data_IF_529628120830
#
_entry.id   IF_529628120830
#
_cell.length_a   1.000
_cell.length_b   1.000
_cell.length_c   1.000
_cell.angle_alpha   90.00
_cell.angle_beta   90.00
_cell.angle_gamma   90.00
#
_symmetry.space_group_name_H-M   'P 1'
#
loop_
_entity.id
_entity.type
_entity.pdbx_description
1 polymer ?
#
# COMPACT_ATOMS: atom_id res chain seq x y z
N UNK A 1 -27.20 17.03 -17.87
CA UNK A 1 -26.17 15.99 -17.15
C UNK A 1 -25.70 15.71 -15.56
N UNK A 2 -26.11 14.44 -15.05
CA UNK A 2 -26.75 14.40 -13.53
C UNK A 2 -24.99 13.91 -13.44
N UNK A 3 -24.40 15.20 -12.33
CA UNK A 3 -23.13 14.95 -11.40
C UNK A 3 -23.99 13.75 -10.73
N UNK A 4 -23.08 12.81 -10.98
CA UNK A 4 -23.45 11.28 -10.12
C UNK A 4 -23.07 11.77 -8.30
N UNK A 5 -23.42 11.94 -7.72
CA UNK A 5 -23.79 12.37 -6.43
C UNK A 5 -23.07 11.12 -5.60
N UNK A 6 -21.58 11.18 -5.45
CA UNK A 6 -20.93 10.54 -4.64
C UNK A 6 -19.70 10.83 -4.07
N UNK A 7 -19.27 10.29 -2.93
CA UNK A 7 -17.68 10.68 -2.98
C UNK A 7 -16.70 10.97 -4.23
N UNK A 8 -15.58 11.97 -4.33
CA UNK A 8 -14.49 11.60 -5.38
C UNK A 8 -13.62 10.44 -5.72
N UNK A 9 -14.07 9.44 -6.46
CA UNK A 9 -12.88 8.13 -6.61
C UNK A 9 -11.90 8.39 -6.13
N UNK A 10 -10.98 9.77 -6.29
CA UNK A 10 -9.50 10.11 -6.35
C UNK A 10 -9.42 10.53 -4.63
N UNK A 11 -8.62 9.56 -3.97
CA UNK A 11 -8.09 9.91 -2.85
C UNK A 11 -6.23 10.45 -2.99
N UNK A 12 -6.01 11.25 -2.46
CA UNK A 12 -4.52 11.14 -2.39
C UNK A 12 -3.86 10.45 -1.59
N UNK A 13 -4.53 9.55 -0.41
CA UNK A 13 -3.77 8.63 0.19
C UNK A 13 -3.93 7.61 -0.90
N UNK A 14 -4.63 7.10 -1.67
CA UNK A 14 -4.59 6.03 -2.46
C UNK A 14 -3.50 6.35 -3.22
N UNK A 15 -3.60 7.28 -4.15
CA UNK A 15 -2.38 8.22 -5.19
C UNK A 15 -0.96 7.97 -4.54
N UNK A 16 -0.90 8.07 -3.35
CA UNK A 16 0.06 8.08 -2.91
C UNK A 16 0.84 6.33 -2.33
N UNK A 17 0.08 5.61 -2.21
CA UNK A 17 -0.71 4.14 -2.28
C UNK A 17 0.34 3.85 -3.15
N UNK A 18 -0.41 4.31 -4.81
CA UNK A 18 0.03 3.76 -6.00
C UNK A 18 1.70 3.83 -6.68
N UNK A 19 1.90 5.11 -6.27
CA UNK A 19 3.42 5.59 -6.15
C UNK A 19 4.26 4.68 -5.27
N UNK A 20 4.29 4.29 -3.98
CA UNK A 20 4.76 3.64 -3.01
C UNK A 20 4.60 1.86 -3.87
N UNK A 21 3.53 1.27 -4.25
CA UNK A 21 3.28 0.08 -4.69
C UNK A 21 3.90 0.00 -6.36
N UNK A 22 4.63 1.30 -7.33
CA UNK A 22 4.99 1.27 -7.92
C UNK A 22 6.61 0.90 -7.48
N UNK A 23 7.05 1.94 -6.36
CA UNK A 23 8.35 1.64 -6.12
C UNK A 23 8.10 0.13 -5.66
N UNK A 24 8.09 -0.41 -4.75
CA UNK A 24 7.80 -1.73 -4.67
C UNK A 24 7.73 -2.68 -5.40
N UNK A 25 7.05 -2.43 -6.02
CA UNK A 25 6.19 -3.89 -6.87
C UNK A 25 5.26 -4.45 -6.36
N UNK A 26 5.55 -4.91 -4.79
CA UNK A 26 3.97 -6.01 -3.73
C UNK A 26 4.51 -5.75 -2.65
N UNK A 27 4.03 -5.60 -1.88
CA UNK A 27 4.04 -5.31 -0.36
C UNK A 27 2.58 -5.49 0.62
N UNK A 28 2.98 -5.73 2.11
CA UNK A 28 1.85 -5.66 2.84
C UNK A 28 1.45 -4.85 3.43
N UNK A 29 -0.06 -4.49 3.87
CA UNK A 29 -0.08 -3.17 4.63
C UNK A 29 0.60 -2.50 5.27
N UNK A 30 1.10 -3.27 6.70
CA UNK A 30 2.18 -2.53 7.41
C UNK A 30 3.40 -1.99 6.67
N UNK A 31 3.78 -2.64 5.78
CA UNK A 31 4.98 -2.02 5.25
C UNK A 31 4.71 -0.70 4.31
N UNK A 32 3.87 -0.78 3.42
CA UNK A 32 3.62 0.40 2.84
C UNK A 32 3.09 1.44 3.91
N UNK A 33 2.54 1.37 5.05
CA UNK A 33 2.20 1.89 6.23
C UNK A 33 3.56 2.77 6.91
N UNK A 34 4.78 2.10 6.45
CA UNK A 34 5.64 2.56 7.47
C UNK A 34 6.08 3.27 6.25
N UNK A 35 6.47 3.16 5.19
CA UNK A 35 6.72 3.92 4.15
C UNK A 35 6.41 5.34 3.58
N UNK A 36 4.81 5.11 4.02
CA UNK A 36 4.07 6.10 3.94
C UNK A 36 4.40 6.81 4.89
N UNK A 37 4.23 6.32 6.21
CA UNK A 37 4.82 7.68 7.01
C UNK A 37 5.45 8.24 7.42
N UNK A 38 6.61 7.34 6.91
CA UNK A 38 8.45 8.35 6.65
C UNK A 38 8.34 9.13 5.08
N UNK A 39 7.31 9.22 4.36
CA UNK A 39 7.50 9.89 2.97
C UNK A 39 6.20 10.84 3.44
N UNK A 40 5.09 10.59 3.99
CA UNK A 40 4.21 11.27 3.89
C UNK A 40 3.38 11.78 5.43
N UNK A 41 2.72 12.69 5.30
CA UNK A 41 2.02 12.59 6.63
C UNK A 41 1.13 11.70 7.44
N UNK A 42 1.24 11.34 8.66
CA UNK A 42 0.74 10.48 9.44
C UNK A 42 -0.86 9.96 9.26
N UNK A 43 -0.89 9.25 9.05
CA UNK A 43 -2.55 8.55 8.97
C UNK A 43 -2.20 7.26 9.94
N UNK A 44 -3.55 6.85 10.07
CA UNK A 44 -3.95 5.60 11.04
C UNK A 44 -3.93 4.02 10.31
N UNK A 45 -3.15 3.46 11.28
CA UNK A 45 -3.03 2.03 10.36
C UNK A 45 -4.90 1.38 10.07
N UNK A 46 -5.63 1.53 10.88
CA UNK A 46 -7.04 1.55 9.98
C UNK A 46 -7.38 1.95 8.61
N UNK A 47 -6.84 3.10 8.83
CA UNK A 47 -7.16 4.42 7.52
C UNK A 47 -6.51 3.81 6.34
N UNK A 48 -5.06 3.35 6.57
CA UNK A 48 -4.35 2.32 5.76
C UNK A 48 -4.78 1.22 5.00
N UNK A 49 -5.49 0.50 6.01
CA UNK A 49 -6.23 -1.36 5.57
C UNK A 49 -7.52 -0.16 4.97
N UNK A 50 -8.53 0.59 5.21
CA UNK A 50 -9.46 1.14 4.48
C UNK A 50 -9.40 1.54 3.08
N UNK A 51 -8.11 2.28 2.70
CA UNK A 51 -8.04 2.42 1.42
C UNK A 51 -7.41 1.24 1.03
N UNK A 52 -6.39 0.41 0.83
CA UNK A 52 -5.81 -0.65 0.11
C UNK A 52 -7.56 -1.52 0.27
N UNK A 53 -8.41 -1.75 1.09
CA UNK A 53 -9.17 -2.89 0.44
C UNK A 53 -10.42 -2.27 -0.55
N UNK A 54 -10.44 -0.30 -0.17
CA UNK A 54 -11.45 0.20 -1.66
C UNK A 54 -10.91 0.41 -2.54
N UNK A 55 -9.13 0.71 -2.53
CA UNK A 55 -8.84 -0.03 -3.98
C UNK A 55 -8.42 -0.94 -4.89
N UNK A 56 -8.26 -1.95 -3.65
CA UNK A 56 -9.04 -3.30 -4.45
C UNK A 56 -10.29 -3.44 -4.73
N UNK A 57 -10.86 -3.03 -4.56
CA UNK A 57 -12.35 -3.05 -4.55
C UNK A 57 -13.12 -2.67 -5.89
N UNK A 58 -12.35 -0.97 -5.87
CA UNK A 58 -12.50 -0.06 -7.30
C UNK A 58 -11.43 -0.67 -8.23
N UNK A 59 -10.66 -1.82 -8.38
CA UNK A 59 -9.35 -1.73 -9.22
C UNK A 59 -8.10 -0.91 -9.27
N UNK A 60 -7.96 -0.48 -7.91
CA UNK A 60 -6.99 0.62 -8.54
C UNK A 60 -5.94 -0.84 -7.99
N UNK A 61 -5.74 -1.75 -6.73
CA UNK A 61 -4.99 -2.21 -6.60
C UNK A 61 -5.20 -4.28 -6.78
N UNK A 62 -4.24 -4.50 -6.78
CA UNK A 62 -4.20 -6.38 -7.11
C UNK A 62 -4.01 -6.67 -5.67
N UNK A 63 -5.06 -7.67 -4.92
CA UNK A 63 -4.60 -8.66 -3.93
C UNK A 63 -3.38 -9.74 -4.75
N UNK A 64 -2.20 -10.06 -4.41
CA UNK A 64 -1.56 -10.88 -4.86
C UNK A 64 -1.38 -12.19 -3.97
N UNK A 65 -1.41 -12.08 -3.33
CA UNK A 65 -2.04 -13.41 -2.20
C UNK A 65 -2.36 -12.99 -0.53
N UNK A 66 -2.37 -14.01 0.20
CA UNK A 66 -2.54 -13.85 1.13
C UNK A 66 -0.76 -15.10 1.97
N UNK A 67 -0.42 -14.87 3.13
CA UNK A 67 0.81 -15.65 3.07
C UNK A 67 0.79 -15.65 5.24
N UNK A 68 0.86 -16.66 5.51
CA UNK A 68 1.40 -16.75 6.90
C UNK A 68 2.58 -16.61 7.18
N UNK A 69 2.66 -15.46 7.91
CA UNK A 69 4.58 -15.11 8.23
C UNK A 69 4.45 -15.73 9.72
N UNK A 70 5.53 -16.78 10.15
CA UNK A 70 5.85 -17.40 11.32
C UNK A 70 6.78 -16.26 11.62
N UNK A 71 6.47 -16.08 13.31
CA UNK A 71 7.68 -14.59 13.67
C UNK A 71 6.88 -14.85 15.15
N UNK A 72 8.30 -14.36 16.14
CA UNK A 72 7.51 -14.65 17.65
C UNK A 72 7.08 -12.93 18.09
N UNK A 73 5.79 -12.97 17.82
CA UNK A 73 4.95 -11.60 18.17
C UNK A 73 4.13 -11.95 19.55
N UNK A 74 4.29 -10.83 20.16
CA UNK A 74 3.87 -11.04 21.85
C UNK A 74 2.36 -11.77 21.70
N UNK A 75 1.43 -12.16 20.77
CA UNK A 75 0.47 -12.64 20.54
C UNK A 75 0.12 -13.33 19.56
N UNK A 76 1.40 -14.06 19.23
CA UNK A 76 1.19 -15.66 18.71
C UNK A 76 2.19 -15.90 17.87
N UNK A 77 2.45 -17.46 17.51
CA UNK A 77 3.61 -17.18 16.48
C UNK A 77 3.23 -17.44 15.08
N UNK A 78 2.35 -16.70 14.15
CA UNK A 78 2.06 -16.13 13.56
C UNK A 78 1.19 -15.04 13.02
N UNK A 79 1.45 -14.35 11.95
CA UNK A 79 1.04 -13.61 11.04
C UNK A 79 0.44 -13.57 9.82
N UNK A 80 -1.02 -13.47 9.71
CA UNK A 80 -1.27 -13.32 8.54
C UNK A 80 -1.42 -12.22 7.85
N UNK A 81 -0.09 -12.18 6.02
CA UNK A 81 -0.47 -10.92 5.51
C UNK A 81 -0.88 -10.74 4.54
N UNK A 82 -1.79 -9.78 4.01
CA UNK A 82 -2.34 -9.66 2.61
C UNK A 82 -1.46 -9.02 2.08
N UNK A 83 -0.97 -9.09 0.60
CA UNK A 83 -0.13 -8.61 -0.03
C UNK A 83 -0.71 -7.94 -1.25
N UNK A 84 -0.31 -6.62 -1.75
CA UNK A 84 -0.76 -5.77 -2.46
C UNK A 84 0.17 -5.33 -3.73
N UNK A 85 -0.38 -5.11 -4.64
CA UNK A 85 0.28 -4.60 -5.85
C UNK A 85 -0.45 -3.92 -6.58
N UNK A 86 -0.03 -2.55 -7.33
CA UNK A 86 -0.37 -2.07 -8.23
C UNK A 86 -1.29 -2.15 -9.53
N UNK A 87 -2.69 -2.36 -10.04
CA UNK A 87 -3.05 -2.90 -11.10
C UNK A 87 -2.47 -2.26 -12.47
N UNK A 88 -2.33 -1.15 -12.60
CA UNK A 88 -1.75 -0.73 -13.94
C UNK A 88 -0.02 -0.69 -13.93
N UNK A 89 0.67 -1.25 -14.83
CA UNK A 89 2.15 -0.86 -14.68
C UNK A 89 2.39 -0.05 -15.78
N UNK A 90 3.05 1.00 -14.81
CA UNK A 90 3.03 2.01 -15.59
C UNK A 90 3.42 3.36 -14.84
N UNK A 91 3.17 3.46 -13.07
CA UNK A 91 2.74 4.62 -12.55
C UNK A 91 4.63 5.23 -12.15
N UNK A 92 4.70 6.69 -12.53
CA UNK A 92 5.90 7.25 -12.39
C UNK A 92 6.36 6.78 -11.33
N UNK A 93 7.91 6.81 -11.59
CA UNK A 93 8.35 6.43 -10.15
C UNK A 93 9.40 7.25 -9.38
N UNK A 94 9.20 7.47 -8.03
CA UNK A 94 9.30 8.91 -7.66
C UNK A 94 10.28 8.47 -6.66
N UNK A 95 11.59 8.97 -7.41
CA UNK A 95 12.71 9.04 -6.30
C UNK A 95 12.93 9.51 -4.60
N UNK A 96 12.04 10.19 -4.45
CA UNK A 96 12.05 10.45 -2.96
C UNK A 96 11.99 9.28 -2.36
N UNK A 97 10.79 8.41 -3.23
CA UNK A 97 10.35 6.94 -2.13
C UNK A 97 11.49 6.17 -2.23
N UNK A 98 11.94 6.02 -3.52
CA UNK A 98 12.89 5.34 -3.26
C UNK A 98 14.33 5.48 -2.58
N UNK A 99 14.23 6.33 -2.20
CA UNK A 99 15.04 6.88 -0.94
C UNK A 99 15.03 6.34 0.09
N UNK A 100 13.72 7.14 0.21
CA UNK A 100 12.89 5.92 1.76
C UNK A 100 12.67 4.65 2.09
N UNK A 101 12.64 3.99 1.02
CA UNK A 101 12.46 2.58 0.56
C UNK A 101 14.12 2.16 1.10
N UNK A 102 15.00 2.65 0.68
CA UNK A 102 16.53 1.93 0.80
C UNK A 102 16.44 2.28 2.13
N UNK A 103 16.26 3.89 2.78
CA UNK A 103 16.92 3.95 4.45
C UNK A 103 16.13 2.69 4.81
N UNK A 104 14.78 2.37 5.07
CA UNK A 104 14.15 1.47 6.00
C UNK A 104 14.41 -0.14 5.46
N UNK A 105 15.39 -0.24 4.92
CA UNK A 105 15.89 -1.59 4.54
C UNK A 105 15.17 -2.60 3.21
N UNK A 106 14.22 -1.66 2.51
CA UNK A 106 12.88 -2.59 1.94
C UNK A 106 13.65 -2.85 0.40
N UNK A 107 13.36 -3.60 -0.30
CA UNK A 107 13.42 -4.13 -1.60
C UNK A 107 12.01 -4.25 -2.36
N UNK A 108 12.42 -4.01 -3.65
CA UNK A 108 11.53 -4.47 -4.47
C UNK A 108 10.83 -6.01 -4.34
N UNK A 109 9.98 -6.62 -4.52
CA UNK A 109 9.65 -7.60 -4.46
C UNK A 109 8.64 -7.68 -6.20
N UNK A 110 8.98 -9.00 -6.95
CA UNK A 110 8.55 -9.48 -7.84
C UNK A 110 7.49 -9.90 -8.36
#
# INVERSE_FOLDING_TARGET
MATKRGRPVKSLIRDRMKEILAVLGSSYGYEIYKVYTAAFSKITLRSMYYHLNKGVEIGEFNLVGVREEKGSYTWGDKTTRRYYSLKEKGARINEDLVRVVQDLGLRKRK
#
